data_IF_875144785756
#
_entry.id   IF_875144785756
#
_cell.length_a   1.000
_cell.length_b   1.000
_cell.length_c   1.000
_cell.angle_alpha   90.00
_cell.angle_beta   90.00
_cell.angle_gamma   90.00
#
_symmetry.space_group_name_H-M   'P 1'
#
loop_
_entity.id
_entity.type
_entity.pdbx_description
1 polymer ?
#
# COMPACT_ATOMS: atom_id res chain seq x y z
N UNK A 1 -6.43 -6.16 -4.90
CA UNK A 1 -7.78 -5.92 -4.23
C UNK A 1 -7.45 -5.11 -3.13
N UNK A 2 -7.97 -3.38 -3.19
CA UNK A 2 -8.01 -2.42 -2.33
C UNK A 2 -8.84 -2.24 -0.54
N UNK A 3 -8.04 -2.48 0.19
CA UNK A 3 -8.58 -2.42 1.27
C UNK A 3 -9.60 -0.85 1.51
N UNK A 4 -11.59 -1.54 1.76
CA UNK A 4 -12.50 -0.99 1.41
C UNK A 4 -12.46 0.18 0.47
N UNK A 5 -12.36 0.30 -0.82
CA UNK A 5 -12.53 1.34 -1.81
C UNK A 5 -13.35 2.73 -1.65
N UNK A 6 -14.42 2.22 -0.41
CA UNK A 6 -15.09 3.30 -0.18
C UNK A 6 -14.41 4.06 1.66
N UNK A 7 -13.71 3.42 1.89
CA UNK A 7 -12.62 4.28 3.60
C UNK A 7 -12.13 5.37 3.06
N UNK A 8 -12.20 6.97 3.64
CA UNK A 8 -11.70 7.87 3.15
C UNK A 8 -10.46 7.95 3.02
N UNK A 9 -9.47 7.09 4.06
CA UNK A 9 -8.04 6.94 3.85
C UNK A 9 -7.58 6.22 2.35
N UNK A 10 -8.12 4.90 2.58
CA UNK A 10 -8.40 4.19 1.16
C UNK A 10 -8.12 5.16 -0.35
N UNK A 11 -8.92 5.69 -0.26
CA UNK A 11 -9.99 6.58 -1.53
C UNK A 11 -8.71 8.01 -1.83
N UNK A 12 -8.33 8.30 -0.19
CA UNK A 12 -7.29 9.56 -0.69
C UNK A 12 -6.07 9.37 -0.71
N UNK A 13 -5.94 7.98 -0.29
CA UNK A 13 -3.89 7.49 -0.40
C UNK A 13 -4.60 6.89 -2.18
N UNK A 14 -5.76 5.79 -2.57
CA UNK A 14 -5.59 6.01 -3.97
C UNK A 14 -5.22 7.01 -4.79
N UNK A 15 -6.01 8.13 -4.34
CA UNK A 15 -5.87 9.43 -5.44
C UNK A 15 -5.07 10.13 -5.13
N UNK A 16 -3.92 10.10 -4.44
CA UNK A 16 -2.60 9.96 -4.12
C UNK A 16 -1.17 9.20 -4.42
N UNK A 17 -1.27 8.19 -5.12
CA UNK A 17 -0.81 7.29 -4.91
C UNK A 17 0.98 7.55 -5.55
N UNK A 18 0.82 8.38 -6.29
CA UNK A 18 1.72 9.60 -7.49
C UNK A 18 2.35 10.46 -6.27
N UNK A 19 1.88 10.75 -4.94
CA UNK A 19 2.81 11.75 -4.21
C UNK A 19 3.31 10.65 -3.15
N UNK A 20 2.69 9.46 -3.31
CA UNK A 20 3.37 7.82 -1.85
C UNK A 20 4.50 7.64 -2.85
N UNK A 21 4.61 7.61 -4.12
CA UNK A 21 5.64 6.87 -5.23
C UNK A 21 6.90 8.37 -5.38
N UNK A 22 6.43 9.34 -5.27
CA UNK A 22 7.36 10.25 -5.62
C UNK A 22 7.75 10.75 -4.18
N UNK A 23 7.16 10.63 -2.53
CA UNK A 23 8.17 10.39 -0.98
C UNK A 23 9.18 9.68 -0.95
N UNK A 24 8.14 8.23 -1.63
CA UNK A 24 9.44 7.10 -1.47
C UNK A 24 10.70 6.93 -2.71
N UNK A 25 10.42 7.45 -3.37
CA UNK A 25 11.76 8.32 -4.36
C UNK A 25 12.35 9.04 -3.77
N UNK A 26 12.14 10.10 -3.09
CA UNK A 26 12.94 10.79 -2.61
C UNK A 26 13.84 10.29 -1.47
N UNK A 27 12.56 9.16 -0.28
CA UNK A 27 13.82 8.74 0.72
C UNK A 27 14.37 7.66 0.42
N UNK A 28 14.33 7.51 -0.82
CA UNK A 28 15.80 6.03 -1.45
C UNK A 28 16.44 6.79 -2.36
N UNK A 29 16.40 8.31 -2.08
CA UNK A 29 17.52 9.09 -2.81
C UNK A 29 17.34 9.11 -4.05
N UNK A 30 16.31 8.69 -5.05
CA UNK A 30 16.21 7.90 -6.75
C UNK A 30 15.78 8.99 -7.25
N UNK A 31 16.06 9.62 -8.10
CA UNK A 31 15.56 10.74 -9.40
C UNK A 31 15.00 9.69 -10.24
N UNK A 32 15.43 8.42 -10.25
CA UNK A 32 14.76 7.82 -11.44
C UNK A 32 14.64 6.16 -11.63
N UNK A 33 13.82 5.43 -11.46
CA UNK A 33 13.17 4.33 -10.94
C UNK A 33 12.42 3.43 -12.33
N UNK A 34 13.37 2.61 -12.87
CA UNK A 34 13.02 1.22 -13.91
C UNK A 34 12.16 -0.11 -13.18
N UNK A 35 11.32 -0.06 -13.56
CA UNK A 35 10.22 -0.97 -12.70
C UNK A 35 10.23 -1.85 -13.78
N UNK A 36 11.08 -3.35 -13.86
CA UNK A 36 11.08 -4.15 -14.57
C UNK A 36 9.67 -5.18 -14.76
N UNK A 37 9.65 -5.96 -15.94
CA UNK A 37 8.83 -7.29 -15.70
C UNK A 37 9.39 -8.18 -14.86
N UNK A 38 10.63 -7.88 -14.41
CA UNK A 38 10.94 -8.88 -13.71
C UNK A 38 10.93 -8.50 -11.85
N UNK A 39 10.71 -7.31 -11.98
CA UNK A 39 10.37 -7.08 -10.65
C UNK A 39 9.19 -7.40 -9.74
N UNK A 40 7.93 -6.68 -11.28
CA UNK A 40 6.52 -7.29 -10.88
C UNK A 40 6.48 -8.54 -10.85
N UNK A 41 7.49 -9.37 -11.24
CA UNK A 41 7.53 -11.32 -11.26
C UNK A 41 7.70 -11.36 -9.97
N UNK A 42 8.64 -10.55 -8.96
CA UNK A 42 8.95 -10.80 -7.60
C UNK A 42 7.74 -10.47 -6.63
N UNK A 43 7.29 -10.17 -7.09
CA UNK A 43 5.88 -9.47 -6.42
C UNK A 43 4.73 -10.73 -6.70
N UNK A 44 5.33 -11.80 -7.15
CA UNK A 44 4.48 -12.52 -7.69
C UNK A 44 3.32 -13.28 -6.27
N UNK A 45 2.00 -13.72 -6.45
CA UNK A 45 0.88 -13.81 -5.83
C UNK A 45 0.76 -13.53 -4.63
N UNK A 46 0.13 -12.93 -4.05
CA UNK A 46 -0.71 -13.03 -2.56
C UNK A 46 0.32 -11.97 -1.79
N UNK A 47 0.37 -10.67 -1.97
CA UNK A 47 1.02 -9.75 -1.32
C UNK A 47 -0.15 -8.41 -0.74
N UNK A 48 -0.54 -8.03 -0.52
CA UNK A 48 -1.17 -6.50 0.49
C UNK A 48 0.12 -5.79 0.86
N UNK A 49 -0.14 -4.18 0.67
CA UNK A 49 0.36 -2.94 1.55
C UNK A 49 -0.59 -2.60 2.67
N UNK A 50 -0.22 -2.67 4.00
CA UNK A 50 -0.60 -2.29 5.02
C UNK A 50 0.08 -0.71 4.95
N UNK A 51 -0.88 0.34 5.30
CA UNK A 51 -0.74 1.67 5.64
C UNK A 51 -1.33 1.76 7.10
N UNK A 52 -0.49 1.91 8.02
CA UNK A 52 -0.88 2.57 9.32
C UNK A 52 -0.18 4.32 9.55
N UNK A 53 -0.95 4.68 10.39
CA UNK A 53 -0.55 6.77 10.91
C UNK A 53 -0.42 6.26 11.59
N UNK A 54 1.21 6.59 12.19
CA UNK A 54 1.89 6.94 13.68
C UNK A 54 2.01 8.44 14.16
N UNK A 55 2.44 8.50 15.29
CA UNK A 55 3.06 10.13 15.34
C UNK A 55 4.10 9.95 14.82
N UNK A 56 4.66 9.13 14.74
CA UNK A 56 5.99 9.23 13.73
C UNK A 56 5.82 9.31 12.34
N UNK A 57 4.95 9.43 11.84
CA UNK A 57 4.35 9.36 10.46
C UNK A 57 3.99 8.26 9.76
N UNK A 58 3.91 7.72 8.43
CA UNK A 58 2.93 6.81 7.75
C UNK A 58 4.23 5.66 7.90
N UNK A 59 3.45 4.74 8.15
CA UNK A 59 3.93 3.43 8.26
C UNK A 59 3.80 2.49 7.33
N UNK A 60 4.54 1.79 5.96
CA UNK A 60 4.20 1.30 4.81
C UNK A 60 4.44 -0.53 4.96
N UNK A 61 4.21 -1.11 5.24
CA UNK A 61 4.42 -2.93 5.38
C UNK A 61 3.93 -3.44 4.19
N UNK A 62 4.74 -4.59 3.61
CA UNK A 62 4.41 -5.28 2.43
C UNK A 62 4.01 -6.60 3.89
N UNK A 63 2.84 -6.81 2.97
CA UNK A 63 2.26 -8.19 3.99
C UNK A 63 1.47 -9.08 3.20
N UNK A 64 1.40 -10.32 3.69
CA UNK A 64 0.60 -11.56 2.75
C UNK A 64 -1.06 -10.70 2.78
N UNK A 65 -1.25 -11.04 1.32
CA UNK A 65 -2.68 -10.71 1.27
C UNK A 65 -3.56 -11.25 2.34
N UNK A 66 -3.81 -12.53 2.52
CA UNK A 66 -4.67 -13.27 3.45
C UNK A 66 -4.53 -12.34 4.95
N UNK A 67 -3.42 -12.24 5.19
CA UNK A 67 -3.55 -11.13 6.26
C UNK A 67 -3.85 -9.85 6.29
N UNK A 68 -3.78 -9.22 5.06
CA UNK A 68 -4.40 -8.02 4.56
C UNK A 68 -5.79 -7.84 4.89
N UNK A 69 -6.44 -9.04 4.21
CA UNK A 69 -8.12 -9.52 4.14
C UNK A 69 -8.27 -9.64 4.95
N UNK A 70 -7.68 -10.15 6.43
CA UNK A 70 -8.21 -10.50 8.18
C UNK A 70 -8.25 -9.14 8.49
N UNK A 71 -7.34 -8.37 8.31
CA UNK A 71 -6.73 -7.37 8.66
C UNK A 71 -8.30 -5.78 8.41
N UNK A 72 -8.62 -6.14 6.91
CA UNK A 72 -9.77 -5.66 6.48
C UNK A 72 -11.03 -5.72 7.41
N UNK A 73 -11.18 -7.28 7.59
CA UNK A 73 -12.37 -7.73 8.43
C UNK A 73 -12.60 -6.97 9.72
N UNK A 74 -11.46 -7.24 10.57
CA UNK A 74 -10.97 -6.54 11.63
C UNK A 74 -11.35 -4.84 11.80
N UNK A 75 -10.70 -4.29 10.85
CA UNK A 75 -11.20 -2.90 10.92
C UNK A 75 -12.42 -2.19 10.44
N UNK A 76 -13.24 -3.30 9.60
CA UNK A 76 -14.28 -2.30 9.55
C UNK A 76 -14.12 -2.18 7.67
N UNK A 77 -12.53 -2.63 7.46
CA UNK A 77 -12.94 -2.18 5.49
C UNK A 77 -13.42 -2.95 4.95
N UNK A 78 -13.82 -3.68 5.06
CA UNK A 78 -14.66 -4.49 3.91
C UNK A 78 -16.28 -4.69 3.90
N UNK A 79 -16.78 -4.55 3.68
CA UNK A 79 -18.94 -4.71 3.67
C UNK A 79 -18.73 -6.22 4.11
N UNK A 80 -19.33 -6.33 5.17
CA UNK A 80 -20.20 -7.74 6.10
C UNK A 80 -20.78 -8.14 5.15
#
# INVERSE_FOLDING_TARGET
MELNPNHPVSQAIHNQWHKLAALLMVKLEADHVVITAGDIAKLSHGIGIQVEEKPDGLHISIIEMAKAVELAYREGGLPS
#
